data_IF_436186692862
#
_entry.id   IF_436186692862
#
_cell.length_a   1.000
_cell.length_b   1.000
_cell.length_c   1.000
_cell.angle_alpha   90.00
_cell.angle_beta   90.00
_cell.angle_gamma   90.00
#
_symmetry.space_group_name_H-M   'P 1'
#
loop_
_entity.id
_entity.type
_entity.pdbx_description
1 polymer ?
#
# COMPACT_ATOMS: atom_id res chain seq x y z
N UNK A 1 29.33 -64.09 13.56
CA UNK A 1 29.21 -62.52 12.50
C UNK A 1 27.77 -62.18 13.21
N UNK A 2 27.83 -60.94 13.68
CA UNK A 2 26.86 -60.12 13.65
C UNK A 2 26.44 -59.16 13.05
N UNK A 3 25.47 -59.55 11.63
CA UNK A 3 24.93 -58.71 10.66
C UNK A 3 24.07 -57.33 11.31
N UNK A 4 24.67 -56.25 10.92
CA UNK A 4 24.30 -54.96 11.81
C UNK A 4 23.36 -54.35 10.39
N UNK A 5 21.87 -54.61 10.42
CA UNK A 5 20.92 -53.73 9.50
C UNK A 5 21.14 -52.43 9.64
N UNK A 6 21.96 -51.82 8.68
CA UNK A 6 21.91 -49.97 8.60
C UNK A 6 20.60 -49.83 8.29
N UNK A 7 19.50 -49.05 8.88
CA UNK A 7 18.29 -48.61 8.97
C UNK A 7 18.54 -46.72 8.38
N UNK A 8 18.90 -46.74 6.80
CA UNK A 8 19.11 -45.43 6.36
C UNK A 8 17.41 -44.57 6.36
N UNK A 9 17.12 -43.98 7.46
CA UNK A 9 16.21 -42.57 7.21
C UNK A 9 16.76 -42.05 5.88
N UNK A 10 15.98 -42.15 5.16
CA UNK A 10 16.41 -40.67 3.97
C UNK A 10 15.06 -39.40 4.91
N UNK A 11 15.59 -38.09 5.61
CA UNK A 11 15.52 -36.99 5.58
C UNK A 11 15.22 -36.55 4.51
N UNK A 12 13.51 -36.61 4.01
CA UNK A 12 13.01 -35.68 3.30
C UNK A 12 13.52 -34.71 3.82
N UNK A 13 13.80 -33.50 3.09
CA UNK A 13 13.60 -32.25 3.23
C UNK A 13 12.76 -32.10 2.73
N UNK A 14 11.52 -31.49 3.43
CA UNK A 14 10.16 -30.88 2.69
C UNK A 14 10.73 -29.56 2.97
N UNK A 15 11.42 -28.97 1.72
CA UNK A 15 11.44 -27.86 1.04
C UNK A 15 9.73 -27.34 1.28
N UNK A 16 9.20 -26.67 2.32
CA UNK A 16 7.81 -26.52 1.81
C UNK A 16 7.80 -25.30 0.66
N UNK A 17 7.12 -26.24 -0.75
CA UNK A 17 6.70 -25.10 -1.60
C UNK A 17 5.86 -23.88 -1.31
N UNK A 18 5.75 -22.90 -0.94
CA UNK A 18 5.30 -22.02 -0.70
C UNK A 18 4.09 -21.77 -1.80
N UNK A 19 3.00 -22.75 -1.23
CA UNK A 19 2.06 -22.43 -2.59
C UNK A 19 1.80 -21.60 -3.42
N UNK A 20 1.55 -21.75 -4.63
CA UNK A 20 1.21 -20.10 -5.35
C UNK A 20 0.21 -19.56 -4.65
N UNK A 21 0.21 -18.31 -5.30
CA UNK A 21 -0.34 -17.51 -4.34
C UNK A 21 -2.17 -17.98 -4.82
N UNK A 22 -2.32 -17.86 -6.27
CA UNK A 22 -3.39 -18.47 -7.26
C UNK A 22 -2.83 -19.85 -7.65
N UNK A 23 -4.09 -20.63 -8.24
CA UNK A 23 -3.79 -21.56 -9.24
C UNK A 23 -2.63 -21.22 -10.67
N UNK A 24 -2.18 -21.70 -10.90
CA UNK A 24 -1.36 -21.46 -12.32
C UNK A 24 -1.57 -22.45 -13.48
N UNK A 25 -1.73 -21.68 -14.93
CA UNK A 25 -1.89 -22.00 -15.88
C UNK A 25 -1.18 -21.67 -17.13
N UNK A 26 -0.79 -22.95 -17.98
CA UNK A 26 -0.40 -22.34 -19.63
C UNK A 26 -0.99 -21.13 -20.02
N UNK A 27 -0.55 -20.18 -20.65
CA UNK A 27 -0.77 -19.09 -21.47
C UNK A 27 -1.73 -19.21 -22.61
N UNK A 28 -1.25 -20.52 -22.96
CA UNK A 28 -2.36 -20.58 -24.17
C UNK A 28 -3.85 -21.85 -24.00
N UNK A 29 -3.85 -22.43 -22.80
CA UNK A 29 -4.89 -22.81 -21.88
C UNK A 29 -6.38 -21.14 -21.47
N UNK A 30 -5.19 -20.56 -20.96
CA UNK A 30 -5.95 -19.37 -20.78
C UNK A 30 -5.94 -18.18 -21.93
N UNK A 31 -5.91 -18.92 -23.24
CA UNK A 31 -5.80 -18.33 -24.66
C UNK A 31 -5.49 -16.84 -24.56
N UNK A 32 -4.09 -16.67 -23.75
CA UNK A 32 -2.88 -15.59 -23.28
C UNK A 32 -1.96 -16.27 -24.58
N UNK A 33 -1.54 -15.52 -25.91
CA UNK A 33 -0.70 -15.41 -27.01
C UNK A 33 0.97 -15.41 -26.27
N UNK A 34 1.56 -16.46 -26.00
CA UNK A 34 2.96 -16.51 -25.24
C UNK A 34 3.99 -15.34 -26.24
N UNK A 35 3.99 -15.19 -27.33
CA UNK A 35 4.87 -14.09 -28.24
C UNK A 35 4.45 -13.11 -27.33
N UNK A 36 3.31 -12.44 -26.89
CA UNK A 36 2.90 -10.99 -26.57
C UNK A 36 3.26 -11.24 -25.19
N UNK A 37 3.55 -11.78 -24.32
CA UNK A 37 4.14 -12.44 -23.01
C UNK A 37 5.68 -12.06 -23.11
N UNK A 38 6.18 -12.65 -23.89
CA UNK A 38 8.03 -12.57 -24.59
C UNK A 38 8.25 -10.94 -24.86
N UNK A 39 6.78 -10.59 -25.85
CA UNK A 39 7.45 -8.88 -25.61
C UNK A 39 7.58 -7.84 -24.66
N UNK A 40 6.60 -8.31 -23.18
CA UNK A 40 6.42 -8.24 -22.44
C UNK A 40 7.94 -8.20 -21.55
N UNK A 41 8.55 -9.60 -21.29
CA UNK A 41 9.62 -9.48 -20.62
C UNK A 41 10.75 -8.96 -21.22
N UNK A 42 10.90 -8.94 -22.79
CA UNK A 42 11.97 -8.20 -23.51
C UNK A 42 11.74 -6.55 -22.86
N UNK A 43 10.96 -5.92 -22.91
CA UNK A 43 10.78 -4.85 -22.68
C UNK A 43 11.24 -4.39 -20.76
N UNK A 44 10.90 -5.06 -19.73
CA UNK A 44 11.09 -5.40 -18.56
C UNK A 44 12.19 -5.65 -18.44
N UNK A 45 13.46 -7.03 -19.29
CA UNK A 45 14.42 -6.90 -19.22
C UNK A 45 15.36 -6.12 -19.71
N UNK A 46 14.58 -5.34 -20.83
CA UNK A 46 15.61 -3.73 -21.61
C UNK A 46 15.49 -3.01 -20.59
N UNK A 47 14.56 -3.08 -19.72
CA UNK A 47 14.72 -1.59 -18.98
C UNK A 47 15.65 -1.93 -17.63
N UNK A 48 15.88 -2.79 -17.47
CA UNK A 48 16.73 -3.46 -15.90
C UNK A 48 18.46 -3.36 -16.72
N UNK A 49 18.35 -3.82 -18.20
CA UNK A 49 19.60 -3.72 -18.78
C UNK A 49 20.23 -2.53 -18.83
N UNK A 50 19.19 -1.28 -19.60
CA UNK A 50 19.12 -0.11 -19.57
C UNK A 50 19.65 0.57 -18.19
N UNK A 51 19.87 -0.25 -17.44
CA UNK A 51 19.77 0.68 -16.12
C UNK A 51 18.68 1.68 -15.48
N UNK A 52 17.62 1.77 -16.03
CA UNK A 52 16.75 2.05 -15.79
C UNK A 52 15.48 2.11 -14.42
N UNK A 53 15.36 0.90 -14.39
CA UNK A 53 15.27 0.14 -13.06
C UNK A 53 15.98 -0.90 -12.37
N UNK A 54 16.16 -0.88 -10.96
CA UNK A 54 17.24 -1.96 -10.22
C UNK A 54 17.12 -3.63 -10.51
N UNK A 55 15.46 -3.88 -10.47
CA UNK A 55 14.80 -4.88 -10.46
C UNK A 55 13.43 -4.86 -10.73
N UNK A 56 12.62 -5.74 -11.26
CA UNK A 56 11.12 -5.72 -11.20
C UNK A 56 10.87 -7.42 -10.74
N UNK A 57 9.48 -7.48 -10.52
CA UNK A 57 8.84 -8.61 -10.69
C UNK A 57 7.63 -8.33 -11.42
N UNK A 58 6.79 -9.03 -12.27
CA UNK A 58 6.11 -9.12 -13.17
C UNK A 58 4.73 -10.57 -12.77
N UNK A 59 3.44 -10.29 -12.59
CA UNK A 59 2.41 -11.52 -12.44
C UNK A 59 1.06 -11.32 -13.40
N UNK A 60 0.89 -11.97 -14.25
CA UNK A 60 -0.01 -11.81 -15.03
C UNK A 60 -1.08 -12.23 -14.84
N UNK A 61 -2.54 -12.92 -14.46
CA UNK A 61 -3.74 -13.36 -14.09
C UNK A 61 -4.28 -13.36 -15.24
N UNK A 62 -5.39 -14.30 -15.31
CA UNK A 62 -6.36 -14.40 -16.11
C UNK A 62 -7.09 -15.37 -16.12
N UNK A 63 -8.87 -15.16 -15.46
CA UNK A 63 -9.56 -16.08 -15.22
C UNK A 63 -9.38 -16.63 -14.20
N UNK A 64 -8.49 -16.32 -13.17
CA UNK A 64 -8.19 -15.87 -11.82
C UNK A 64 -7.24 -17.91 -11.53
N UNK A 65 -6.00 -17.58 -12.93
CA UNK A 65 -5.15 -18.46 -12.99
C UNK A 65 -3.50 -17.44 -13.11
N UNK A 66 -2.83 -17.85 -12.48
CA UNK A 66 -1.85 -17.36 -13.29
C UNK A 66 -1.24 -17.39 -14.08
N UNK A 67 -0.60 -16.87 -15.17
CA UNK A 67 -0.57 -17.42 -16.60
C UNK A 67 1.05 -17.14 -17.32
N UNK A 68 1.83 -16.01 -15.91
CA UNK A 68 2.96 -15.75 -16.35
C UNK A 68 3.37 -14.63 -14.90
N UNK A 69 4.58 -15.22 -14.85
CA UNK A 69 5.37 -14.72 -12.76
C UNK A 69 6.52 -15.24 -13.15
N UNK A 70 7.49 -13.85 -13.10
CA UNK A 70 8.90 -13.30 -13.89
C UNK A 70 9.52 -12.51 -12.66
N UNK A 71 10.58 -12.69 -12.59
CA UNK A 71 11.61 -11.45 -11.97
C UNK A 71 12.36 -11.29 -12.40
N UNK A 72 13.62 -9.95 -12.20
CA UNK A 72 14.69 -9.74 -13.40
C UNK A 72 15.36 -9.23 -11.97
N UNK A 73 16.42 -8.73 -12.22
CA UNK A 73 17.49 -7.90 -11.60
C UNK A 73 17.65 -8.10 -10.23
N UNK A 74 17.79 -6.86 -8.96
CA UNK A 74 18.15 -6.95 -7.59
C UNK A 74 16.94 -6.16 -7.15
N UNK A 75 17.70 -7.06 -5.83
CA UNK A 75 16.12 -6.56 -4.83
C UNK A 75 17.36 -5.03 -4.26
N UNK A 76 18.48 -5.59 -4.46
CA UNK A 76 19.05 -4.39 -3.52
C UNK A 76 20.28 -4.17 -4.35
N UNK A 77 21.04 -3.49 -4.59
CA UNK A 77 22.42 -3.18 -5.37
C UNK A 77 23.67 -3.19 -4.61
N UNK A 78 23.55 -2.84 -3.59
CA UNK A 78 24.58 -2.85 -2.64
C UNK A 78 25.14 -4.46 -2.12
N UNK A 79 24.10 -5.21 -2.06
CA UNK A 79 24.40 -6.46 -1.24
C UNK A 79 24.38 -7.75 -2.76
N UNK A 80 23.88 -7.10 -3.83
CA UNK A 80 23.85 -8.06 -5.18
C UNK A 80 22.81 -8.79 -5.00
N UNK A 81 21.77 -8.94 -4.18
CA UNK A 81 20.51 -9.89 -3.86
C UNK A 81 19.48 -9.68 -5.18
N UNK A 82 19.23 -10.42 -5.53
CA UNK A 82 18.39 -11.06 -6.77
C UNK A 82 16.56 -10.61 -6.46
N UNK A 83 15.87 -9.43 -6.94
CA UNK A 83 14.48 -9.65 -7.05
C UNK A 83 13.79 -11.08 -7.12
N UNK A 84 13.32 -12.08 -6.12
CA UNK A 84 12.21 -12.91 -5.84
C UNK A 84 11.02 -13.11 -5.81
N UNK A 85 10.19 -13.95 -6.42
CA UNK A 85 8.68 -14.16 -6.36
C UNK A 85 8.15 -13.73 -5.19
N UNK A 86 8.64 -13.97 -4.25
CA UNK A 86 8.03 -13.73 -2.35
C UNK A 86 8.91 -12.66 -2.24
N UNK A 87 9.68 -11.54 -2.91
CA UNK A 87 10.49 -9.95 -2.16
C UNK A 87 8.89 -9.21 -2.02
N UNK A 88 8.91 -8.48 -0.80
CA UNK A 88 8.60 -7.96 -0.08
C UNK A 88 9.02 -6.64 -0.90
N UNK A 89 7.72 -5.44 -1.16
CA UNK A 89 8.03 -4.29 -1.42
C UNK A 89 7.08 -3.20 -0.42
N UNK A 90 7.66 -2.32 -0.46
CA UNK A 90 6.48 -0.97 -0.03
C UNK A 90 5.71 -0.61 -0.89
N UNK A 91 4.80 -0.88 -0.71
CA UNK A 91 3.66 -0.64 -2.23
C UNK A 91 3.05 0.80 -1.97
N UNK A 92 3.35 1.45 -1.05
CA UNK A 92 3.09 2.87 -1.04
C UNK A 92 1.58 2.98 -1.05
N UNK A 93 1.05 4.15 -2.01
CA UNK A 93 -0.42 4.49 -2.64
C UNK A 93 -0.80 3.51 -2.86
N UNK A 94 -0.67 1.91 -3.09
CA UNK A 94 -1.25 0.74 -3.59
C UNK A 94 -2.61 0.53 -2.19
N UNK A 95 -2.04 1.15 -1.32
CA UNK A 95 -2.68 0.85 0.42
C UNK A 95 -4.11 1.42 0.47
N UNK A 96 -3.89 1.94 -0.71
CA UNK A 96 -5.55 2.96 -0.34
C UNK A 96 -6.70 2.08 -1.56
N UNK A 97 -6.15 1.13 -1.91
CA UNK A 97 -7.32 0.33 -2.48
C UNK A 97 -7.90 -0.91 -0.85
N UNK A 98 -6.87 -1.10 -0.41
CA UNK A 98 -7.16 -2.21 0.96
C UNK A 98 -8.10 -0.89 1.98
N UNK A 99 -7.60 0.37 2.10
CA UNK A 99 -8.02 1.50 2.68
C UNK A 99 -9.82 1.40 2.46
N UNK A 100 -9.40 1.25 1.28
CA UNK A 100 -11.14 1.71 0.55
C UNK A 100 -12.19 0.61 1.20
N UNK A 101 -11.77 -0.96 0.55
CA UNK A 101 -12.09 -1.78 0.56
C UNK A 101 -12.64 -2.05 2.28
N UNK A 102 -11.98 -1.65 3.22
CA UNK A 102 -12.13 -1.20 4.97
C UNK A 102 -13.28 -0.66 5.03
N UNK A 103 -13.40 0.84 4.68
CA UNK A 103 -14.58 1.69 4.47
C UNK A 103 -16.07 0.71 3.95
N UNK A 104 -16.10 0.34 3.05
CA UNK A 104 -16.63 -0.08 1.94
C UNK A 104 -17.38 -1.64 2.77
N UNK A 105 -16.16 -1.92 3.41
CA UNK A 105 -17.17 -3.33 4.33
C UNK A 105 -17.74 -2.76 5.51
N UNK A 106 -17.18 -1.65 6.28
CA UNK A 106 -18.17 -0.71 7.10
C UNK A 106 -19.74 0.23 6.66
N UNK A 107 -19.31 0.20 5.45
CA UNK A 107 -20.79 0.76 4.58
C UNK A 107 -21.58 -0.48 4.38
N UNK A 108 -21.01 -1.81 4.35
CA UNK A 108 -21.98 -3.19 3.70
C UNK A 108 -22.86 -3.13 4.99
N UNK A 109 -22.14 -2.77 5.90
CA UNK A 109 -22.45 -3.24 7.61
C UNK A 109 -23.51 -2.32 7.94
N UNK A 110 -23.83 -0.98 7.31
CA UNK A 110 -24.71 -0.21 7.68
C UNK A 110 -23.82 0.93 8.82
N UNK A 111 -22.61 0.94 9.37
CA UNK A 111 -21.94 1.03 10.04
C UNK A 111 -21.67 2.61 10.40
N UNK A 112 -21.96 3.00 8.85
CA UNK A 112 -21.44 4.31 7.86
C UNK A 112 -22.40 4.43 6.97
N UNK A 113 -22.28 6.15 6.16
CA UNK A 113 -22.86 5.96 4.82
C UNK A 113 -21.57 7.16 4.40
N UNK A 114 -21.74 6.86 2.85
CA UNK A 114 -20.72 7.38 2.40
C UNK A 114 -21.03 9.48 2.16
N UNK A 115 -22.18 9.61 2.25
CA UNK A 115 -22.52 11.28 2.20
C UNK A 115 -22.62 11.60 3.71
N UNK A 116 -22.11 10.88 4.30
CA UNK A 116 -22.12 11.72 6.07
C UNK A 116 -21.07 11.98 6.07
N UNK A 117 -20.70 12.96 6.90
CA UNK A 117 -19.91 14.54 7.57
C UNK A 117 -18.82 13.57 7.86
N UNK A 118 -17.70 13.41 7.91
CA UNK A 118 -16.17 13.04 8.33
C UNK A 118 -16.54 13.26 9.78
N UNK A 119 -17.07 14.17 10.20
CA UNK A 119 -16.89 15.19 11.21
C UNK A 119 -18.01 14.21 12.57
N UNK A 120 -19.09 13.30 11.81
CA UNK A 120 -19.78 12.33 13.30
C UNK A 120 -18.72 11.67 13.65
N UNK A 121 -17.28 11.40 12.86
CA UNK A 121 -16.62 10.32 13.34
C UNK A 121 -15.14 10.49 13.77
N UNK A 122 -14.77 12.06 13.05
CA UNK A 122 -13.48 12.50 13.73
C UNK A 122 -14.13 14.58 13.76
N UNK A 123 -14.68 14.79 15.07
CA UNK A 123 -15.16 15.98 14.97
C UNK A 123 -14.00 16.59 15.49
N UNK A 124 -12.82 16.85 15.59
CA UNK A 124 -11.71 17.26 15.52
C UNK A 124 -11.37 18.49 13.89
N UNK A 125 -12.28 17.82 12.98
CA UNK A 125 -11.92 18.27 11.43
C UNK A 125 -12.91 19.40 11.57
N UNK A 126 -13.90 19.74 12.47
CA UNK A 126 -14.91 20.36 12.52
C UNK A 126 -14.81 22.39 11.85
N UNK A 127 -13.15 22.66 12.86
CA UNK A 127 -12.90 23.84 12.52
C UNK A 127 -11.81 24.17 11.54
N UNK A 128 -11.73 23.20 9.96
CA UNK A 128 -10.75 23.32 9.35
C UNK A 128 -11.86 24.53 8.39
N UNK A 129 -10.12 25.40 7.42
CA UNK A 129 -10.46 26.52 6.92
C UNK A 129 -9.94 25.96 5.52
N UNK A 130 -10.18 27.02 4.28
CA UNK A 130 -9.96 26.63 3.03
C UNK A 130 -8.39 27.95 2.84
N UNK A 131 -7.97 27.56 2.32
CA UNK A 131 -6.09 28.16 1.70
C UNK A 131 -7.13 29.31 0.61
N UNK A 132 -7.19 30.62 0.43
CA UNK A 132 -7.81 31.46 -0.48
C UNK A 132 -6.40 32.22 -1.32
N UNK A 133 -5.45 32.11 -0.60
CA UNK A 133 -4.61 33.13 -0.86
C UNK A 133 -3.42 33.38 0.58
N UNK A 134 -2.44 34.93 -0.14
CA UNK A 134 -1.38 34.70 1.30
C UNK A 134 0.39 33.93 1.26
N UNK A 135 0.66 33.67 2.39
CA UNK A 135 2.05 33.00 2.19
C UNK A 135 1.92 32.00 3.44
N UNK A 136 2.67 30.87 3.48
CA UNK A 136 2.58 29.61 4.81
C UNK A 136 2.41 30.59 6.19
N UNK A 137 3.60 31.53 6.17
CA UNK A 137 3.21 32.43 7.23
C UNK A 137 2.34 33.02 7.64
N UNK A 138 1.55 33.36 7.11
CA UNK A 138 0.68 34.58 6.49
C UNK A 138 -0.90 34.56 6.07
N UNK A 139 -1.30 32.74 6.12
CA UNK A 139 -2.15 32.17 5.43
C UNK A 139 -3.60 32.97 5.26
N UNK A 140 -4.12 33.73 4.02
CA UNK A 140 -5.23 33.88 4.18
C UNK A 140 -6.22 32.61 3.92
N UNK A 141 -7.10 32.61 4.86
CA UNK A 141 -8.15 31.53 5.00
C UNK A 141 -9.65 32.02 4.76
N UNK A 142 -10.87 30.85 4.34
CA UNK A 142 -11.91 31.25 4.59
C UNK A 142 -12.60 29.92 4.72
N UNK A 143 -13.62 29.88 5.42
CA UNK A 143 -14.93 28.67 6.04
C UNK A 143 -15.25 27.88 4.85
N UNK A 144 -14.84 26.74 5.74
CA UNK A 144 -15.94 25.42 4.16
C UNK A 144 -16.99 25.74 4.37
N UNK A 145 -17.44 25.37 3.03
CA UNK A 145 -18.74 25.91 2.30
C UNK A 145 -19.79 24.34 2.41
N UNK A 146 -19.31 23.49 2.75
CA UNK A 146 -19.99 22.17 2.42
C UNK A 146 -19.22 21.20 3.47
N UNK A 147 -19.89 20.28 4.49
CA UNK A 147 -19.15 19.36 4.75
C UNK A 147 -18.50 18.44 3.73
N UNK A 148 -17.20 17.94 5.00
CA UNK A 148 -16.32 16.66 3.72
C UNK A 148 -17.37 15.86 4.13
N UNK A 149 -16.98 14.65 3.14
CA UNK A 149 -18.21 13.28 3.65
C UNK A 149 -17.22 12.24 3.17
N UNK A 150 -17.41 11.11 3.58
CA UNK A 150 -16.71 10.11 3.14
C UNK A 150 -16.92 9.62 1.77
N UNK A 151 -17.48 10.52 1.03
CA UNK A 151 -16.75 9.66 -0.46
C UNK A 151 -16.12 11.07 -1.20
N UNK A 152 -16.59 12.15 -0.63
CA UNK A 152 -15.31 13.26 -1.54
C UNK A 152 -13.78 12.14 -0.64
N UNK A 153 -13.67 12.23 0.74
CA UNK A 153 -12.60 11.35 1.15
C UNK A 153 -11.81 10.08 0.43
N UNK A 154 -12.80 9.51 -0.43
CA UNK A 154 -12.29 8.02 -1.09
C UNK A 154 -12.09 8.59 -2.33
N UNK A 155 -12.56 9.57 -2.96
CA UNK A 155 -12.33 9.91 -4.28
C UNK A 155 -11.43 11.19 -4.06
N UNK A 156 -10.99 11.47 -3.50
CA UNK A 156 -9.89 12.80 -3.16
C UNK A 156 -10.47 14.15 -3.31
N UNK A 157 -11.67 14.58 -3.66
CA UNK A 157 -12.40 15.61 -3.32
C UNK A 157 -12.46 16.51 -2.30
N UNK A 158 -11.95 16.38 -1.04
CA UNK A 158 -12.26 16.78 0.12
C UNK A 158 -11.50 17.84 0.58
N UNK A 159 -10.82 18.13 -0.20
CA UNK A 159 -9.91 19.41 -0.33
C UNK A 159 -8.49 19.42 0.77
N UNK A 160 -8.06 17.88 0.98
CA UNK A 160 -6.80 17.78 1.73
C UNK A 160 -5.20 17.66 0.22
N UNK A 161 -4.35 18.07 0.64
CA UNK A 161 -3.23 17.64 0.19
C UNK A 161 -2.25 17.03 0.26
N UNK A 162 -1.23 16.48 -0.03
CA UNK A 162 0.65 15.98 0.47
C UNK A 162 1.33 17.53 1.03
N UNK A 163 2.75 17.03 1.62
CA UNK A 163 3.33 18.04 1.76
C UNK A 163 4.23 17.59 0.66
N UNK A 164 3.86 17.34 -0.11
CA UNK A 164 5.11 16.86 -1.19
C UNK A 164 4.55 16.90 -2.48
N UNK A 165 5.34 16.68 -3.81
CA UNK A 165 5.01 16.48 -5.12
C UNK A 165 4.93 18.05 -5.55
N UNK A 166 3.88 18.71 -5.30
CA UNK A 166 3.97 20.28 -5.40
C UNK A 166 4.55 21.50 -4.45
N UNK A 167 4.43 22.30 -5.02
CA UNK A 167 5.17 23.17 -4.18
C UNK A 167 4.28 24.83 -4.23
N UNK A 168 3.48 25.06 -3.03
CA UNK A 168 2.76 26.05 -3.00
C UNK A 168 2.90 26.45 -1.20
N UNK A 169 2.19 27.37 -0.76
CA UNK A 169 2.28 27.89 0.57
C UNK A 169 1.47 26.93 1.89
N UNK A 170 -0.06 26.35 0.92
CA UNK A 170 -0.30 25.31 1.97
C UNK A 170 0.48 24.01 1.60
N UNK A 171 0.94 23.14 0.42
CA UNK A 171 2.20 22.14 0.48
C UNK A 171 3.05 22.44 1.93
N UNK A 172 3.99 23.52 1.50
CA UNK A 172 4.55 24.37 3.09
C UNK A 172 4.06 23.82 4.19
N UNK A 173 2.74 24.47 4.65
CA UNK A 173 2.19 24.01 5.80
C UNK A 173 2.25 22.82 5.96
N UNK A 174 1.60 21.93 4.88
CA UNK A 174 1.48 20.58 5.45
C UNK A 174 2.62 19.58 5.31
N UNK A 175 3.83 19.78 4.87
CA UNK A 175 5.20 19.48 5.13
C UNK A 175 5.88 19.93 6.34
N UNK A 176 5.95 20.99 7.09
CA UNK A 176 5.85 21.66 8.46
C UNK A 176 5.41 21.10 9.52
N UNK A 177 4.06 20.30 9.40
CA UNK A 177 3.11 19.78 9.85
C UNK A 177 4.23 18.27 10.77
N UNK A 178 5.09 17.73 10.03
CA UNK A 178 5.56 16.76 10.18
C UNK A 178 4.19 15.36 10.44
N UNK A 179 3.74 15.49 9.59
CA UNK A 179 2.50 14.78 9.88
C UNK A 179 2.92 12.90 9.76
N UNK A 180 4.59 12.49 8.75
CA UNK A 180 4.45 11.13 8.65
C UNK A 180 5.54 10.84 10.36
N UNK A 181 5.99 11.71 10.68
CA UNK A 181 6.41 11.63 11.97
C UNK A 181 5.87 11.01 13.53
N UNK A 182 4.12 11.07 12.90
CA UNK A 182 3.34 10.52 14.19
C UNK A 182 3.37 9.37 14.78
N UNK A 183 3.40 9.08 16.23
CA UNK A 183 3.82 7.74 16.65
C UNK A 183 2.40 7.05 16.37
N UNK A 184 0.98 7.59 16.12
CA UNK A 184 -0.13 6.90 15.96
C UNK A 184 -1.13 7.64 14.88
N UNK A 185 -2.44 6.99 14.55
CA UNK A 185 -3.35 7.83 13.72
C UNK A 185 -3.76 9.32 14.48
N UNK A 186 -4.35 8.96 15.85
CA UNK A 186 -4.27 10.03 16.54
C UNK A 186 -3.51 11.08 16.69
N UNK A 187 -2.14 10.80 17.20
CA UNK A 187 -1.35 11.96 16.44
C UNK A 187 -1.13 12.42 15.15
N UNK A 188 -1.27 12.02 14.33
CA UNK A 188 -1.48 12.54 13.04
C UNK A 188 -2.61 13.30 12.65
N UNK A 189 -3.79 12.70 13.17
CA UNK A 189 -4.91 13.70 13.49
C UNK A 189 -4.60 14.94 14.11
N UNK A 190 -4.24 15.02 14.91
CA UNK A 190 -3.76 16.10 15.69
C UNK A 190 -2.71 17.03 15.01
N UNK A 191 -1.46 16.34 13.95
CA UNK A 191 -1.02 17.46 13.09
C UNK A 191 -1.54 18.04 12.29
N UNK A 192 -2.54 17.08 11.68
CA UNK A 192 -2.66 17.66 10.67
C UNK A 192 -4.65 18.47 10.64
N UNK A 193 -5.33 18.37 11.73
CA UNK A 193 -6.57 18.96 12.15
C UNK A 193 -6.35 20.56 11.94
N UNK A 194 -5.14 21.19 12.17
CA UNK A 194 -4.79 22.82 11.88
C UNK A 194 -4.47 22.93 10.72
N UNK A 195 -4.58 22.06 9.62
CA UNK A 195 -4.27 22.24 8.68
C UNK A 195 -4.96 22.69 7.08
N UNK A 196 -4.94 24.36 6.30
CA UNK A 196 -6.27 24.40 5.84
C UNK A 196 -6.04 23.84 4.40
N UNK A 197 -7.64 23.36 4.17
CA UNK A 197 -7.65 22.80 2.87
C UNK A 197 -7.51 23.23 1.45
N UNK A 198 -6.84 23.02 0.56
CA UNK A 198 -6.27 23.31 -0.86
C UNK A 198 -7.58 23.98 -1.59
N UNK A 199 -8.45 23.43 -1.43
CA UNK A 199 -9.35 23.97 -1.92
C UNK A 199 -10.97 23.40 -1.08
N UNK A 200 -12.01 24.14 -1.76
CA UNK A 200 -13.20 23.69 -0.84
C UNK A 200 -13.78 22.19 -1.43
N UNK A 201 -14.54 21.55 -0.02
CA UNK A 201 -14.80 20.38 -0.37
C UNK A 201 -15.97 20.27 -1.42
N UNK A 202 -15.72 19.31 -1.94
CA UNK A 202 -16.07 18.97 -3.26
C UNK A 202 -15.95 19.35 -4.58
N UNK A 203 -15.47 20.33 -4.99
CA UNK A 203 -14.91 21.30 -5.87
C UNK A 203 -14.04 21.14 -7.24
N UNK A 204 -12.75 20.47 -6.03
CA UNK A 204 -11.32 19.78 -7.03
C UNK A 204 -11.10 18.46 -6.50
N UNK A 205 -10.46 17.96 -6.96
CA UNK A 205 -9.59 16.60 -7.23
C UNK A 205 -7.65 16.97 -6.47
N UNK A 206 -7.98 16.76 -5.58
CA UNK A 206 -6.45 16.80 -5.21
C UNK A 206 -6.51 15.29 -4.23
N UNK A 207 -4.90 14.88 -4.77
CA UNK A 207 -4.33 13.83 -4.02
C UNK A 207 -3.70 14.03 -2.76
N UNK A 208 -4.40 13.94 -1.65
CA UNK A 208 -3.57 13.87 -0.68
C UNK A 208 -4.13 13.09 0.51
N UNK A 209 -3.40 13.67 1.63
CA UNK A 209 -3.99 12.40 3.10
C UNK A 209 -5.41 11.91 3.42
N UNK A 210 -5.72 12.05 2.35
CA UNK A 210 -7.31 11.55 2.86
C UNK A 210 -7.37 10.11 3.01
N UNK A 211 -6.83 9.36 2.20
CA UNK A 211 -6.76 7.84 2.80
C UNK A 211 -6.45 7.39 4.48
N UNK A 212 -5.08 8.42 4.54
CA UNK A 212 -5.53 8.69 6.35
C UNK A 212 -6.10 9.03 7.56
N UNK A 213 -7.05 9.55 7.01
CA UNK A 213 -8.43 9.96 7.14
C UNK A 213 -9.37 9.19 7.70
N UNK A 214 -8.96 8.59 6.05
CA UNK A 214 -10.10 7.37 6.10
C UNK A 214 -10.03 6.42 6.86
N UNK A 215 -8.02 5.92 7.64
CA UNK A 215 -7.77 5.15 8.51
C UNK A 215 -8.50 5.40 10.05
N UNK A 216 -8.26 6.56 10.11
CA UNK A 216 -8.98 6.97 11.49
C UNK A 216 -10.33 6.68 11.61
N UNK A 217 -11.13 6.84 10.42
CA UNK A 217 -12.68 6.70 10.71
C UNK A 217 -12.91 5.07 10.27
N UNK A 218 -12.36 4.11 9.60
CA UNK A 218 -11.98 2.82 9.88
C UNK A 218 -11.70 2.74 11.63
N UNK A 219 -10.52 3.02 12.04
CA UNK A 219 -10.43 2.77 13.42
C UNK A 219 -11.43 3.12 14.12
N UNK A 220 -12.17 4.61 14.36
CA UNK A 220 -12.89 5.03 15.42
C UNK A 220 -14.53 4.42 14.80
N UNK A 221 -14.98 3.86 13.78
CA UNK A 221 -15.77 3.09 13.62
C UNK A 221 -16.47 1.72 14.10
N UNK A 222 -15.15 1.01 14.06
CA UNK A 222 -14.73 -0.10 13.92
C UNK A 222 -13.93 -0.66 15.89
N UNK A 223 -14.26 0.61 16.50
CA UNK A 223 -13.71 0.33 17.96
C UNK A 223 -11.78 -0.68 17.88
N UNK A 224 -11.48 -0.73 16.62
CA UNK A 224 -10.36 -1.82 16.69
C UNK A 224 -9.13 -0.72 16.19
N UNK A 225 -7.60 -1.06 16.49
CA UNK A 225 -6.90 0.06 15.47
C UNK A 225 -7.37 -0.88 14.23
N UNK A 226 -6.37 0.48 13.39
CA UNK A 226 -6.85 -0.02 12.03
C UNK A 226 -6.16 -1.25 11.00
N UNK A 227 -4.70 -1.42 11.81
CA UNK A 227 -3.74 -2.41 11.21
C UNK A 227 -4.74 -4.08 11.52
N UNK A 228 -4.96 -3.87 12.64
CA UNK A 228 -5.57 -4.51 13.43
C UNK A 228 -6.89 -5.39 12.51
N UNK A 229 -7.84 -4.17 12.13
CA UNK A 229 -8.85 -4.31 11.52
C UNK A 229 -8.65 -5.00 9.56
N UNK A 230 -7.59 -4.08 9.35
CA UNK A 230 -6.85 -4.46 7.77
C UNK A 230 -6.61 -6.03 7.96
N UNK A 231 -5.79 -6.84 8.88
CA UNK A 231 -5.68 -8.01 9.45
C UNK A 231 -6.75 -9.02 9.55
N UNK A 232 -7.92 -8.72 10.50
CA UNK A 232 -8.87 -9.60 10.79
C UNK A 232 -9.76 -9.66 9.43
N UNK A 233 -9.90 -8.06 8.52
CA UNK A 233 -10.91 -8.43 7.74
C UNK A 233 -10.98 -8.59 6.37
N UNK A 234 -9.64 -8.24 6.01
CA UNK A 234 -9.15 -8.31 4.59
C UNK A 234 -7.87 -8.99 4.76
N UNK A 235 -6.38 -8.72 4.73
CA UNK A 235 -5.52 -10.14 4.33
C UNK A 235 -5.35 -11.06 4.90
N UNK A 236 -5.70 -11.56 6.33
CA UNK A 236 -6.32 -12.85 7.03
C UNK A 236 -7.14 -13.80 6.37
N UNK A 237 -8.43 -13.25 5.74
CA UNK A 237 -9.40 -13.93 5.27
C UNK A 237 -8.53 -14.16 3.60
N UNK A 238 -8.14 -13.43 3.09
CA UNK A 238 -7.57 -13.18 2.06
C UNK A 238 -6.35 -14.26 1.91
N UNK A 239 -5.63 -14.89 3.01
CA UNK A 239 -4.79 -15.67 2.96
C UNK A 239 -2.93 -14.19 2.34
N UNK A 240 -3.28 -13.28 2.57
CA UNK A 240 -2.06 -12.21 2.27
C UNK A 240 -1.00 -12.14 3.36
N UNK A 241 -0.21 -13.49 3.76
CA UNK A 241 0.34 -13.30 5.03
C UNK A 241 1.70 -12.53 5.17
N UNK A 242 2.33 -12.25 4.09
CA UNK A 242 3.32 -10.88 4.02
C UNK A 242 3.17 -9.63 4.00
N UNK A 243 1.65 -9.42 3.67
CA UNK A 243 1.02 -7.97 3.69
C UNK A 243 0.34 -7.59 5.30
N UNK A 244 1.75 -6.37 5.66
CA UNK A 244 0.74 -5.59 6.92
C UNK A 244 1.71 -4.60 6.98
N UNK A 245 1.50 -3.54 8.02
CA UNK A 245 2.13 -2.33 7.90
C UNK A 245 3.51 -2.33 9.04
N UNK A 246 4.31 -3.54 8.40
CA UNK A 246 5.91 -3.53 8.80
C UNK A 246 6.10 -4.91 8.28
N UNK A 247 7.86 -5.47 8.60
CA UNK A 247 8.06 -6.84 8.28
C UNK A 247 8.90 -7.11 8.95
N UNK A 248 8.19 -8.48 9.60
CA UNK A 248 9.09 -9.00 10.34
C UNK A 248 10.28 -9.39 10.28
N UNK A 249 10.92 -9.54 11.44
CA UNK A 249 12.51 -9.68 11.23
C UNK A 249 12.93 -10.92 10.80
N UNK A 250 12.27 -11.93 10.85
CA UNK A 250 12.34 -12.95 10.17
C UNK A 250 12.65 -13.11 8.63
N UNK A 251 12.14 -12.09 7.86
CA UNK A 251 11.16 -11.49 6.91
C UNK A 251 11.57 -10.69 6.28
N UNK A 252 12.66 -9.74 7.29
CA UNK A 252 13.36 -8.67 6.52
C UNK A 252 14.76 -8.81 5.29
N UNK A 253 14.80 -9.87 5.50
CA UNK A 253 15.54 -10.65 3.98
C UNK A 253 15.44 -10.47 2.60
N UNK A 254 13.30 -10.40 2.71
CA UNK A 254 12.87 -10.73 1.32
C UNK A 254 12.31 -8.78 1.67
N UNK A 255 12.64 -7.81 1.83
CA UNK A 255 12.35 -6.73 1.58
C UNK A 255 13.31 -6.06 0.30
N UNK A 256 12.83 -5.53 -0.52
CA UNK A 256 13.51 -5.30 -1.45
C UNK A 256 14.10 -3.48 -0.94
N UNK A 257 15.53 -3.04 -1.43
CA UNK A 257 15.34 -2.03 -1.05
C UNK A 257 14.79 -0.93 -2.22
N UNK A 258 14.70 0.67 -1.86
CA UNK A 258 14.25 1.90 -2.52
C UNK A 258 15.80 1.99 -3.54
N UNK A 259 15.61 2.25 -4.62
CA UNK A 259 16.52 2.90 -5.20
C UNK A 259 15.92 4.24 -5.65
N UNK A 260 17.40 5.04 -5.40
CA UNK A 260 16.99 6.52 -6.58
C UNK A 260 18.88 5.94 -7.35
N UNK A 261 18.38 6.45 -8.94
CA UNK A 261 19.54 7.59 -9.48
C UNK A 261 20.04 8.45 -8.43
N UNK A 262 21.48 8.46 -8.64
CA UNK A 262 22.77 9.09 -8.02
C UNK A 262 22.77 10.74 -9.00
N UNK A 263 23.62 11.06 -8.39
CA UNK A 263 24.20 12.56 -9.65
C UNK A 263 25.09 11.97 -10.70
N UNK A 264 25.98 11.05 -10.68
CA UNK A 264 26.71 9.82 -11.16
C UNK A 264 25.65 8.80 -11.83
N UNK A 265 24.56 9.07 -11.66
CA UNK A 265 23.43 8.56 -12.98
C UNK A 265 23.19 7.29 -12.59
N UNK A 266 23.84 6.31 -11.38
CA UNK A 266 24.20 5.23 -11.03
C UNK A 266 22.91 4.39 -9.80
N UNK A 267 22.26 3.66 -9.67
CA UNK A 267 21.19 3.46 -8.40
C UNK A 267 22.19 3.89 -7.18
N UNK A 268 21.61 4.71 -6.33
CA UNK A 268 21.72 4.49 -4.74
C UNK A 268 21.15 3.51 -4.09
N UNK A 269 21.23 2.81 -3.17
CA UNK A 269 20.18 2.62 -2.22
C UNK A 269 20.28 3.89 -1.25
N UNK A 270 18.54 4.20 -0.94
CA UNK A 270 18.08 5.05 -0.16
C UNK A 270 17.13 4.26 0.83
N UNK A 271 17.07 5.17 2.67
CA UNK A 271 16.09 4.65 3.24
C UNK A 271 15.12 6.03 2.50
N UNK A 272 13.94 5.46 2.49
CA UNK A 272 12.67 5.99 2.50
C UNK A 272 11.64 5.87 3.07
N UNK A 273 11.29 7.07 3.96
CA UNK A 273 10.48 6.95 4.85
C UNK A 273 9.36 7.26 4.66
N UNK A 274 8.84 7.52 3.00
CA UNK A 274 7.92 8.52 2.81
C UNK A 274 6.68 7.79 3.64
N UNK A 275 5.66 8.79 4.02
CA UNK A 275 4.48 8.26 4.29
C UNK A 275 4.36 7.27 6.00
N UNK A 276 5.86 7.76 6.32
CA UNK A 276 6.11 7.08 7.59
C UNK A 276 5.96 4.94 7.31
N UNK A 277 6.39 4.75 6.43
CA UNK A 277 6.50 3.59 5.93
C UNK A 277 7.77 2.24 6.05
N UNK A 278 7.90 2.81 7.69
CA UNK A 278 9.04 1.87 8.46
C UNK A 278 8.71 0.55 8.52
N UNK A 279 9.92 -0.23 8.02
CA UNK A 279 9.52 -1.97 8.08
C UNK A 279 9.86 -2.18 9.86
N UNK A 280 10.41 -1.26 10.57
CA UNK A 280 10.29 -2.12 12.00
C UNK A 280 9.24 -1.83 12.29
N UNK A 281 8.62 -2.55 13.19
CA UNK A 281 7.40 -3.13 13.91
C UNK A 281 7.08 -1.96 15.11
N UNK A 282 5.75 -1.23 14.73
CA UNK A 282 5.82 -0.20 15.95
C UNK A 282 6.80 1.19 16.10
N UNK A 283 7.37 1.46 14.64
CA UNK A 283 7.87 2.42 14.48
C UNK A 283 7.40 3.21 13.49
N UNK A 284 6.46 2.42 12.21
CA UNK A 284 5.87 3.18 11.14
C UNK A 284 3.97 3.67 11.55
N UNK A 285 3.86 4.55 10.79
CA UNK A 285 2.32 4.92 10.86
C UNK A 285 1.08 3.77 10.51
N UNK A 286 0.57 3.51 10.84
CA UNK A 286 -0.26 3.04 10.48
C UNK A 286 -1.48 3.28 9.25
N UNK A 287 -0.74 3.79 8.11
CA UNK A 287 -1.09 5.15 7.36
C UNK A 287 -1.71 4.16 6.11
N UNK A 288 -3.20 4.61 6.70
CA UNK A 288 -4.22 4.46 5.24
C UNK A 288 -3.36 4.43 3.50
N UNK A 289 -3.02 5.32 3.47
CA UNK A 289 -2.48 6.36 2.10
C UNK A 289 -0.95 5.28 1.97
N UNK A 290 -0.31 5.10 2.64
CA UNK A 290 1.39 4.43 2.19
C UNK A 290 1.24 3.47 3.18
N UNK A 291 1.20 3.00 4.15
CA UNK A 291 2.26 2.44 5.41
C UNK A 291 1.96 0.54 4.75
N UNK A 292 1.29 0.10 3.64
CA UNK A 292 1.85 -1.06 3.52
C UNK A 292 2.66 -1.78 2.61
N UNK A 293 3.44 -2.92 3.41
CA UNK A 293 3.96 -3.60 2.60
C UNK A 293 3.25 -4.73 2.38
N UNK A 294 3.61 -5.68 1.07
CA UNK A 294 3.46 -7.06 0.68
C UNK A 294 4.02 -7.66 -0.60
N UNK A 295 3.59 -8.49 -1.07
CA UNK A 295 4.50 -9.27 -2.41
C UNK A 295 3.36 -9.13 -3.02
N UNK A 296 3.95 -9.21 -4.55
CA UNK A 296 3.29 -9.33 -5.95
C UNK A 296 2.00 -10.42 -5.59
N UNK A 297 2.42 -11.86 -4.83
CA UNK A 297 1.60 -12.95 -4.84
C UNK A 297 0.40 -12.54 -3.65
N UNK A 298 0.52 -11.79 -2.63
CA UNK A 298 -0.21 -11.08 -1.68
C UNK A 298 -1.45 -10.17 -2.15
N UNK A 299 -0.64 -9.40 -3.26
CA UNK A 299 -1.65 -8.42 -4.35
C UNK A 299 -2.43 -9.17 -4.90
N UNK A 300 -1.96 -9.72 -5.58
CA UNK A 300 -2.62 -10.65 -6.71
C UNK A 300 -4.07 -11.53 -6.27
N UNK A 301 -3.42 -11.89 -4.55
CA UNK A 301 -4.90 -12.43 -4.28
C UNK A 301 -6.16 -11.63 -4.20
N UNK A 302 -5.85 -10.44 -3.54
CA UNK A 302 -6.47 -9.21 -3.42
C UNK A 302 -7.12 -8.59 -4.15
N UNK A 303 -6.49 -8.41 -5.45
CA UNK A 303 -6.63 -8.19 -7.01
C UNK A 303 -8.25 -9.04 -7.03
N UNK A 304 -7.43 -10.30 -7.61
CA UNK A 304 -8.55 -11.28 -7.60
C UNK A 304 -9.49 -11.36 -7.02
N UNK A 305 -10.07 -10.90 -5.69
CA UNK A 305 -11.30 -11.45 -5.16
C UNK A 305 -12.05 -9.81 -5.37
N UNK A 306 -11.09 -8.99 -5.69
CA UNK A 306 -11.83 -7.40 -6.37
C UNK A 306 -12.96 -8.07 -7.73
N UNK A 307 -12.24 -9.23 -8.21
CA UNK A 307 -12.78 -9.51 -9.81
C UNK A 307 -13.52 -10.27 -9.49
N UNK A 308 -13.72 -11.11 -8.76
CA UNK A 308 -14.31 -11.84 -8.22
C UNK A 308 -15.80 -11.67 -7.19
N UNK A 309 -16.15 -10.47 -7.42
CA UNK A 309 -17.46 -9.69 -6.63
C UNK A 309 -16.78 -9.74 -5.19
N UNK A 310 -15.65 -9.69 -4.58
CA UNK A 310 -15.38 -9.30 -3.21
C UNK A 310 -15.38 -10.87 -2.70
N UNK A 311 -15.52 -12.24 -3.14
CA UNK A 311 -14.75 -13.48 -2.81
C UNK A 311 -13.55 -14.28 -3.42
N UNK A 312 -12.66 -14.79 -2.37
CA UNK A 312 -11.56 -15.45 -2.75
C UNK A 312 -11.69 -16.99 -2.10
N UNK A 313 -11.56 -17.97 -2.17
CA UNK A 313 -11.29 -19.31 -1.81
C UNK A 313 -12.33 -19.60 -0.87
N UNK A 314 -13.39 -19.07 -1.54
CA UNK A 314 -14.93 -19.19 -0.39
C UNK A 314 -14.55 -18.56 0.46
N UNK A 315 -14.40 -17.30 0.70
CA UNK A 315 -14.47 -16.35 1.95
C UNK A 315 -14.93 -14.62 1.17
N UNK A 316 -15.61 -14.06 1.67
CA UNK A 316 -15.80 -12.81 1.54
C UNK A 316 -15.95 -11.91 2.39
#
# INVERSE_FOLDING_TARGET
MKSILISIMMFATLCANAASPLPVSSPGRQQIDPARLARMHDLVSGYIADGKHAGAATMVVRNGMIVDWQTWGKSNIDTGEAIRKDSIFRIYSMSKNITSVAVLQLFEQNKLLLNQPVTDFIPELKDLRVFTGGTAQAPELEDIKTPITISMLLNHTAGFTYGFFDESPVHELYKTADLWNAGSLDDFLQRCAGLPLIAQPGEAYHYGINDDILALVVQRVSGMPFEEYIALNITGPLKMTDTAFYVPAEKLHRLASIHKHGDDGKFKVVEDDLLGAYAEKGRGLPSGGGGLFSTIGDYARFVQSLLDDGELDGVR
#
